data_IF_874355576644
#
_entry.id   IF_874355576644
#
_cell.length_a   1.000
_cell.length_b   1.000
_cell.length_c   1.000
_cell.angle_alpha   90.00
_cell.angle_beta   90.00
_cell.angle_gamma   90.00
#
_symmetry.space_group_name_H-M   'P 1'
#
loop_
_entity.id
_entity.type
_entity.pdbx_description
1 polymer ?
#
# COMPACT_ATOMS: atom_id res chain seq x y z
N UNK A 1 -14.56 -8.89 -16.56
CA UNK A 1 -14.37 -9.36 -15.17
C UNK A 1 -13.58 -11.01 -15.26
N UNK A 2 -12.90 -11.37 -14.54
CA UNK A 2 -13.05 -12.88 -14.18
C UNK A 2 -13.76 -13.57 -13.42
N UNK A 3 -14.14 -14.48 -14.18
CA UNK A 3 -15.66 -15.15 -13.52
C UNK A 3 -15.19 -15.50 -11.53
N UNK A 4 -14.23 -16.05 -11.31
CA UNK A 4 -13.34 -16.20 -9.91
C UNK A 4 -13.37 -15.28 -8.90
N UNK A 5 -12.84 -14.27 -9.37
CA UNK A 5 -12.86 -12.73 -8.74
C UNK A 5 -14.50 -12.34 -8.31
N UNK A 6 -15.13 -12.41 -9.45
CA UNK A 6 -16.89 -11.65 -9.07
C UNK A 6 -17.12 -12.71 -7.75
N UNK A 7 -16.46 -13.84 -7.01
CA UNK A 7 -17.17 -14.09 -6.42
C UNK A 7 -16.41 -13.90 -4.82
N UNK A 8 -16.01 -13.06 -4.38
CA UNK A 8 -15.32 -12.45 -2.97
C UNK A 8 -16.02 -11.08 -3.22
N UNK A 9 -16.27 -10.53 -2.03
CA UNK A 9 -17.39 -9.85 -1.29
C UNK A 9 -17.36 -8.84 -2.21
N UNK A 10 -15.81 -8.08 -1.98
CA UNK A 10 -15.28 -6.90 -2.38
C UNK A 10 -15.61 -6.50 -3.94
N UNK A 11 -15.94 -7.26 -4.94
CA UNK A 11 -14.73 -8.01 -6.01
C UNK A 11 -16.92 -7.81 -6.87
N UNK A 12 -17.78 -8.39 -5.66
CA UNK A 12 -18.73 -9.41 -5.98
C UNK A 12 -20.01 -8.29 -6.85
N UNK A 13 -19.75 -6.79 -6.38
CA UNK A 13 -21.16 -5.86 -6.72
C UNK A 13 -20.19 -4.75 -7.78
N UNK A 14 -19.55 -5.46 -8.46
CA UNK A 14 -18.37 -4.93 -9.05
C UNK A 14 -18.22 -3.47 -9.13
N UNK A 15 -17.08 -2.33 -10.04
CA UNK A 15 -16.85 -1.42 -10.01
C UNK A 15 -17.52 -0.18 -9.72
N UNK A 16 -18.69 -0.33 -9.70
CA UNK A 16 -19.95 0.69 -8.98
C UNK A 16 -19.24 0.41 -7.68
N UNK A 17 -19.88 -0.40 -6.89
CA UNK A 17 -20.37 -0.99 -5.36
C UNK A 17 -18.85 -0.56 -5.03
N UNK A 18 -17.68 -1.06 -5.98
CA UNK A 18 -16.28 -0.45 -5.40
C UNK A 18 -16.05 1.10 -5.09
N UNK A 19 -16.09 1.89 -6.35
CA UNK A 19 -16.81 2.99 -6.58
C UNK A 19 -17.31 3.77 -5.27
N UNK A 20 -18.36 3.41 -5.39
CA UNK A 20 -18.90 4.26 -4.18
C UNK A 20 -18.70 3.92 -2.77
N UNK A 21 -18.08 3.09 -2.42
CA UNK A 21 -17.01 2.37 -1.08
C UNK A 21 -16.25 3.51 -1.19
N UNK A 22 -15.43 3.60 -2.37
CA UNK A 22 -13.82 4.22 -1.79
C UNK A 22 -14.59 6.06 -1.88
N UNK A 23 -15.55 6.36 -2.29
CA UNK A 23 -15.87 7.95 -2.23
C UNK A 23 -16.40 7.97 -1.12
N UNK A 24 -17.16 6.97 -0.77
CA UNK A 24 -18.01 7.56 0.46
C UNK A 24 -16.75 7.27 1.85
N UNK A 25 -15.55 6.36 1.40
CA UNK A 25 -13.98 6.89 2.36
C UNK A 25 -13.79 8.32 2.33
N UNK A 26 -13.48 8.42 1.04
CA UNK A 26 -12.44 9.59 0.75
C UNK A 26 -13.38 10.91 1.01
N UNK A 27 -14.79 10.86 1.19
CA UNK A 27 -16.06 12.13 2.07
C UNK A 27 -15.65 11.74 3.71
N UNK A 28 -15.76 10.38 3.92
CA UNK A 28 -15.76 10.37 5.28
C UNK A 28 -14.33 10.87 6.31
N UNK A 29 -13.33 10.97 5.52
CA UNK A 29 -11.71 11.09 5.91
C UNK A 29 -11.78 12.59 5.89
N UNK A 30 -12.12 13.36 4.34
CA UNK A 30 -11.86 14.60 3.61
C UNK A 30 -12.84 15.60 5.15
N UNK A 31 -13.90 15.47 5.02
CA UNK A 31 -14.93 16.11 4.82
C UNK A 31 -16.02 15.92 6.04
N UNK A 32 -16.71 14.36 6.21
CA UNK A 32 -17.77 14.28 7.78
C UNK A 32 -17.32 14.17 8.55
N UNK A 33 -16.25 13.23 8.88
CA UNK A 33 -15.53 12.68 9.78
C UNK A 33 -14.94 13.94 10.73
N UNK A 34 -14.67 14.82 10.21
CA UNK A 34 -14.07 16.04 10.70
C UNK A 34 -14.70 16.89 11.23
N UNK A 35 -16.30 17.29 10.40
CA UNK A 35 -17.08 17.64 10.77
C UNK A 35 -17.76 17.62 11.73
N UNK A 36 -18.15 16.03 12.29
CA UNK A 36 -18.72 15.26 13.34
C UNK A 36 -17.40 15.05 14.64
N UNK A 37 -16.47 15.32 14.43
CA UNK A 37 -15.15 15.35 15.66
C UNK A 37 -15.09 17.45 16.03
N UNK A 38 -15.65 17.71 14.86
CA UNK A 38 -15.47 19.22 15.31
C UNK A 38 -15.46 19.58 16.85
N UNK A 39 -16.55 19.36 17.45
CA UNK A 39 -17.25 19.32 18.92
C UNK A 39 -17.16 18.25 19.94
N UNK A 40 -16.68 17.18 19.17
CA UNK A 40 -15.87 16.07 19.95
C UNK A 40 -14.96 16.48 20.68
N UNK A 41 -14.31 15.67 21.39
CA UNK A 41 -13.53 15.19 22.29
C UNK A 41 -12.97 13.93 21.58
N UNK A 42 -11.10 14.05 21.25
CA UNK A 42 -10.47 12.75 20.64
C UNK A 42 -10.84 11.71 21.09
N UNK A 43 -11.17 10.45 20.47
CA UNK A 43 -10.86 8.99 21.12
C UNK A 43 -10.19 8.50 21.50
N UNK A 44 -9.70 8.61 23.05
CA UNK A 44 -8.87 7.40 22.99
C UNK A 44 -8.88 5.94 22.52
N UNK A 45 -8.41 5.20 21.24
CA UNK A 45 -7.97 4.33 21.07
C UNK A 45 -7.16 3.50 20.87
N UNK A 46 -6.16 3.72 22.35
CA UNK A 46 -4.74 3.19 22.15
C UNK A 46 -4.99 1.70 22.02
N UNK A 47 -5.87 0.93 22.89
CA UNK A 47 -5.54 -0.66 22.44
C UNK A 47 -5.85 -1.07 21.62
N UNK A 48 -7.03 -0.63 20.68
CA UNK A 48 -7.54 -1.26 19.58
C UNK A 48 -6.65 -0.97 18.47
N UNK A 49 -5.87 0.13 18.49
CA UNK A 49 -4.57 1.06 17.55
C UNK A 49 -3.48 -0.29 17.99
N UNK A 50 -2.90 -0.51 18.84
CA UNK A 50 -2.15 -1.83 19.13
C UNK A 50 -2.59 -3.52 18.99
N UNK A 51 -3.94 -3.95 19.22
CA UNK A 51 -4.00 -4.73 18.38
C UNK A 51 -4.57 -4.61 17.06
N UNK A 52 -4.94 -3.81 16.80
CA UNK A 52 -4.68 -3.44 14.55
C UNK A 52 -3.53 -3.54 14.14
N UNK A 53 -2.35 -3.08 14.99
CA UNK A 53 -1.24 -2.49 14.35
C UNK A 53 -0.40 -3.94 14.05
N UNK A 54 -0.56 -4.71 15.64
CA UNK A 54 0.03 -6.46 15.54
C UNK A 54 -0.94 -7.01 14.72
N UNK A 55 -2.35 -7.16 13.95
CA UNK A 55 -2.69 -7.43 13.07
C UNK A 55 -2.08 -7.41 11.59
N UNK A 56 -1.79 -6.09 11.60
CA UNK A 56 -1.05 -5.81 10.39
C UNK A 56 0.22 -6.33 10.23
N UNK A 57 1.04 -6.46 11.08
CA UNK A 57 2.26 -6.49 11.22
C UNK A 57 2.52 -8.04 10.88
N UNK A 58 1.31 -9.34 11.43
CA UNK A 58 1.43 -10.77 11.15
C UNK A 58 1.07 -10.79 10.07
N UNK A 59 -0.19 -10.36 9.13
CA UNK A 59 -0.82 -10.38 8.09
C UNK A 59 0.41 -10.18 6.67
N UNK A 60 1.20 -8.91 6.79
CA UNK A 60 1.70 -8.38 6.30
C UNK A 60 3.24 -8.98 6.03
N UNK A 61 3.53 -9.92 7.08
CA UNK A 61 4.37 -10.83 7.35
C UNK A 61 4.19 -12.55 6.68
N UNK A 62 3.34 -12.82 7.08
CA UNK A 62 2.74 -14.06 6.47
C UNK A 62 2.50 -13.49 4.69
N UNK A 63 2.80 -12.97 4.14
CA UNK A 63 2.00 -12.38 2.92
C UNK A 63 3.35 -12.08 1.97
N UNK A 64 4.62 -11.64 3.25
CA UNK A 64 5.46 -11.95 2.45
C UNK A 64 6.31 -13.16 2.54
N UNK A 65 5.80 -13.89 3.47
CA UNK A 65 6.65 -15.59 3.10
C UNK A 65 6.03 -16.14 2.45
N UNK A 66 4.31 -16.04 1.84
CA UNK A 66 4.09 -16.63 0.62
C UNK A 66 4.70 -16.04 -0.60
N UNK A 67 4.48 -15.13 -0.58
CA UNK A 67 5.03 -14.48 -1.93
C UNK A 67 6.67 -14.96 -2.31
N UNK A 68 7.75 -14.75 -1.18
CA UNK A 68 8.90 -15.21 -1.60
C UNK A 68 9.22 -16.70 -1.75
N UNK A 69 8.02 -17.63 -0.79
CA UNK A 69 8.23 -19.02 -1.44
C UNK A 69 7.84 -19.18 -3.11
N UNK A 70 6.50 -18.01 -3.81
CA UNK A 70 5.98 -18.06 -4.85
C UNK A 70 6.90 -17.69 -5.78
N UNK A 71 7.54 -16.73 -5.22
CA UNK A 71 8.59 -15.70 -6.67
C UNK A 71 10.02 -16.93 -6.44
N UNK A 72 10.10 -18.34 -5.54
CA UNK A 72 10.76 -18.78 -5.73
C UNK A 72 12.39 -18.04 -5.60
N UNK A 73 12.28 -17.25 -4.37
CA UNK A 73 13.11 -16.38 -3.38
C UNK A 73 13.51 -15.19 -5.04
N UNK A 74 12.80 -14.59 -5.47
CA UNK A 74 12.80 -13.76 -6.80
C UNK A 74 13.01 -13.81 -8.15
N UNK A 75 13.82 -15.41 -8.10
CA UNK A 75 14.27 -16.17 -9.47
C UNK A 75 13.23 -15.92 -10.56
N UNK A 76 11.82 -15.97 -10.53
CA UNK A 76 10.36 -15.54 -10.84
C UNK A 76 10.49 -13.93 -11.61
N UNK A 77 10.95 -13.48 -10.52
CA UNK A 77 10.49 -12.18 -10.73
C UNK A 77 11.77 -11.34 -11.99
N UNK A 78 13.08 -11.91 -12.20
CA UNK A 78 14.10 -12.14 -13.31
C UNK A 78 13.92 -12.34 -14.00
N UNK A 79 12.92 -13.25 -14.74
CA UNK A 79 12.68 -14.36 -15.44
C UNK A 79 11.98 -13.23 -16.87
N UNK A 80 13.00 -12.79 -18.01
CA UNK A 80 12.41 -12.04 -19.16
C UNK A 80 11.42 -12.56 -19.67
N UNK A 81 11.11 -14.10 -19.70
CA UNK A 81 10.00 -14.30 -20.25
C UNK A 81 8.35 -14.09 -19.58
N UNK A 82 7.68 -13.20 -19.75
CA UNK A 82 6.09 -12.89 -19.22
C UNK A 82 5.65 -13.48 -20.06
N UNK A 83 5.06 -14.73 -19.38
CA UNK A 83 3.87 -15.76 -19.86
C UNK A 83 2.72 -14.65 -20.77
N UNK A 84 2.45 -15.26 -21.59
CA UNK A 84 0.72 -14.37 -22.41
C UNK A 84 0.25 -14.77 -21.48
N UNK A 85 -0.96 -13.21 -21.12
CA UNK A 85 -1.85 -13.07 -19.88
C UNK A 85 -2.76 -14.19 -20.35
N UNK A 86 -3.28 -14.83 -21.20
CA UNK A 86 -4.11 -16.11 -21.81
C UNK A 86 -3.79 -17.20 -20.77
N UNK A 87 -2.70 -17.46 -21.51
CA UNK A 87 -2.18 -18.61 -20.86
C UNK A 87 -1.11 -18.78 -19.32
N UNK A 88 -1.09 -17.44 -19.09
CA UNK A 88 -1.05 -17.08 -17.99
C UNK A 88 -1.74 -17.54 -16.59
N UNK A 89 -3.11 -17.06 -16.78
CA UNK A 89 -3.95 -16.84 -16.08
C UNK A 89 -4.46 -18.16 -16.04
N UNK A 90 -4.52 -19.23 -16.72
CA UNK A 90 -4.83 -20.59 -16.83
C UNK A 90 -4.03 -21.49 -16.00
N UNK A 91 -2.67 -21.17 -16.30
CA UNK A 91 -1.58 -21.87 -15.52
C UNK A 91 -1.42 -21.37 -13.69
N UNK A 92 -2.42 -20.39 -13.11
CA UNK A 92 -1.59 -19.66 -11.93
C UNK A 92 -2.57 -19.51 -11.28
N UNK A 93 -4.04 -20.12 -11.65
CA UNK A 93 -5.30 -20.01 -10.72
C UNK A 93 -5.49 -20.52 -9.16
N UNK A 94 -4.12 -21.01 -9.33
CA UNK A 94 -4.00 -21.36 -7.09
C UNK A 94 -3.45 -20.25 -6.77
N UNK A 95 -3.35 -18.97 -7.50
CA UNK A 95 -2.53 -17.49 -7.43
C UNK A 95 -3.70 -16.77 -6.67
N UNK A 96 -4.64 -16.95 -7.19
CA UNK A 96 -5.68 -15.78 -7.06
C UNK A 96 -6.22 -15.84 -5.36
N UNK A 97 -6.34 -16.88 -4.92
CA UNK A 97 -6.58 -16.72 -3.53
C UNK A 97 -6.27 -16.02 -2.53
N UNK A 98 -4.83 -15.83 -3.01
CA UNK A 98 -3.21 -15.15 -2.25
C UNK A 98 -3.33 -13.84 -2.54
N UNK A 99 -3.65 -13.50 -3.81
CA UNK A 99 -3.94 -12.28 -4.04
C UNK A 99 -5.16 -11.23 -3.29
N UNK A 100 -6.15 -12.26 -3.67
CA UNK A 100 -7.34 -11.18 -3.12
C UNK A 100 -7.14 -11.21 -1.60
N UNK A 101 -6.45 -12.03 -0.60
CA UNK A 101 -5.69 -11.81 0.55
C UNK A 101 -5.27 -10.40 0.86
N UNK A 102 -4.26 -10.49 -0.55
CA UNK A 102 -3.41 -9.02 0.22
C UNK A 102 -4.47 -7.86 -0.27
N UNK A 103 -5.31 -8.09 -1.45
CA UNK A 103 -5.64 -6.79 -1.61
C UNK A 103 -7.05 -6.86 -0.43
N UNK A 104 -7.17 -7.51 -0.03
CA UNK A 104 -8.38 -7.35 1.46
C UNK A 104 -7.49 -6.60 2.51
N UNK A 105 -5.98 -6.82 2.86
CA UNK A 105 -5.21 -5.99 3.63
C UNK A 105 -5.38 -4.89 3.13
N UNK A 106 -5.36 -3.91 1.97
CA UNK A 106 -5.27 -3.10 1.98
C UNK A 106 -6.45 -1.59 2.33
N UNK A 107 -7.68 -2.70 2.35
CA UNK A 107 -8.71 -2.19 3.03
C UNK A 107 -8.92 -1.97 4.37
N UNK A 108 -8.16 -2.90 5.07
CA UNK A 108 -7.45 -2.42 6.51
C UNK A 108 -7.05 -1.29 6.57
N UNK A 109 -5.85 -1.44 5.77
CA UNK A 109 -5.05 0.13 5.55
C UNK A 109 -5.71 1.41 5.60
N UNK A 110 -6.94 1.08 5.20
CA UNK A 110 -7.74 2.27 4.93
C UNK A 110 -8.36 2.67 6.34
N UNK A 111 -8.43 2.13 7.34
CA UNK A 111 -8.42 2.36 8.87
C UNK A 111 -7.64 3.19 9.69
N UNK A 112 -6.22 3.37 9.25
CA UNK A 112 -5.65 4.42 9.34
C UNK A 112 -5.58 5.54 9.56
N UNK A 113 -7.01 6.78 8.27
CA UNK A 113 -7.16 7.36 8.03
C UNK A 113 -8.18 7.55 9.51
N UNK A 114 -8.98 6.64 9.45
CA UNK A 114 -10.23 7.42 10.13
C UNK A 114 -9.97 7.02 11.30
N UNK A 115 -8.59 6.41 12.00
CA UNK A 115 -8.06 6.36 13.02
C UNK A 115 -7.30 7.98 13.20
N UNK A 116 -6.75 8.17 12.35
CA UNK A 116 -6.36 9.72 12.66
C UNK A 116 -7.33 11.25 12.90
N UNK A 117 -8.51 10.77 12.06
CA UNK A 117 -10.04 11.48 11.82
C UNK A 117 -10.77 11.39 13.45
N UNK A 118 -10.81 10.24 14.30
CA UNK A 118 -11.30 10.01 15.26
C UNK A 118 -10.54 10.29 16.34
N UNK A 119 -8.94 10.05 16.30
CA UNK A 119 -8.42 11.15 17.15
C UNK A 119 -8.09 12.57 16.96
N UNK A 120 -8.30 13.29 15.87
CA UNK A 120 -8.12 14.43 15.78
C UNK A 120 -6.40 14.80 15.46
N UNK A 121 -6.09 14.11 14.72
CA UNK A 121 -4.75 14.02 14.29
C UNK A 121 -4.45 14.41 12.74
N UNK A 122 -4.86 15.50 12.45
CA UNK A 122 -5.40 16.42 11.33
C UNK A 122 -3.85 16.24 10.54
N UNK A 123 -2.94 17.06 11.20
CA UNK A 123 -1.32 16.59 10.37
C UNK A 123 -1.09 15.59 10.24
N UNK A 124 -2.08 14.30 10.31
CA UNK A 124 -1.52 12.80 9.86
C UNK A 124 -2.65 12.62 8.42
N UNK A 125 -3.22 13.34 8.83
CA UNK A 125 -4.48 13.21 7.44
C UNK A 125 -4.02 14.01 6.12
N UNK A 126 -2.68 13.80 5.49
CA UNK A 126 -1.81 14.59 4.72
C UNK A 126 -2.59 14.11 3.61
N UNK A 127 -2.59 15.34 2.01
CA UNK A 127 -2.58 14.78 1.13
C UNK A 127 -1.38 13.72 0.42
N UNK A 128 -0.35 13.14 0.60
CA UNK A 128 0.22 12.28 0.45
C UNK A 128 -0.46 10.94 0.62
N UNK A 129 -0.48 11.15 2.32
CA UNK A 129 -1.42 10.11 2.83
C UNK A 129 -2.59 9.52 2.21
N UNK A 130 -3.85 10.36 2.21
CA UNK A 130 -4.77 10.19 1.57
C UNK A 130 -4.76 10.15 0.29
N UNK A 131 -4.40 10.41 -0.64
CA UNK A 131 -3.77 10.40 -1.98
C UNK A 131 -3.32 8.52 -2.18
N UNK A 132 -2.52 8.75 -1.23
CA UNK A 132 -1.91 6.77 -1.62
C UNK A 132 -2.94 6.11 -1.21
N UNK A 133 -3.67 6.07 0.06
CA UNK A 133 -4.67 5.15 0.27
C UNK A 133 -6.04 5.31 -0.33
N UNK A 134 -5.99 6.55 -1.14
CA UNK A 134 -7.05 5.90 -2.73
C UNK A 134 -6.32 5.16 -3.39
N UNK A 135 -5.42 5.66 -4.01
CA UNK A 135 -4.70 5.50 -5.01
C UNK A 135 -4.65 3.75 -5.10
N UNK A 136 -3.81 3.29 -3.91
CA UNK A 136 -3.04 1.64 -3.67
C UNK A 136 -4.68 0.88 -4.06
N UNK A 137 -5.59 1.30 -3.07
CA UNK A 137 -6.59 0.08 -3.85
C UNK A 137 -7.29 0.76 -4.73
N UNK A 138 -7.53 1.25 -5.30
CA UNK A 138 -8.19 1.14 -6.65
C UNK A 138 -7.12 0.92 -7.93
N UNK A 139 -5.86 1.08 -7.73
CA UNK A 139 -5.22 0.34 -8.78
C UNK A 139 -5.09 -0.99 -8.67
N UNK A 140 -5.41 -1.77 -7.48
CA UNK A 140 -5.48 -2.85 -7.17
C UNK A 140 -6.52 -2.69 -7.37
N UNK A 141 -7.62 -2.91 -7.24
CA UNK A 141 -8.83 -3.08 -8.20
C UNK A 141 -8.89 -3.37 -9.41
N UNK A 142 -8.55 -2.63 -10.14
CA UNK A 142 -8.61 -2.60 -11.41
C UNK A 142 -7.07 -3.62 -12.11
N UNK A 143 -6.45 -3.76 -11.58
CA UNK A 143 -5.56 -4.72 -11.58
C UNK A 143 -5.44 -6.61 -11.69
N UNK A 144 -6.45 -6.59 -10.64
CA UNK A 144 -6.74 -7.65 -9.77
C UNK A 144 -8.20 -7.97 -10.80
N UNK A 145 -9.01 -7.49 -11.86
CA UNK A 145 -10.08 -7.27 -12.91
C UNK A 145 -9.43 -7.84 -13.35
N UNK A 146 -8.33 -7.33 -14.04
CA UNK A 146 -7.87 -7.34 -15.63
C UNK A 146 -6.72 -8.14 -16.02
N UNK A 147 -5.60 -8.36 -15.05
CA UNK A 147 -4.40 -8.92 -15.19
C UNK A 147 -4.06 -9.30 -13.61
N UNK A 148 -4.82 -10.06 -12.62
CA UNK A 148 -5.38 -10.68 -11.18
C UNK A 148 -3.59 -11.07 -10.84
N UNK A 149 -2.70 -11.50 -11.95
CA UNK A 149 -2.01 -12.91 -11.72
C UNK A 149 -0.51 -12.37 -12.03
N UNK A 150 -0.05 -11.37 -12.24
CA UNK A 150 0.93 -10.78 -13.24
C UNK A 150 2.02 -11.30 -12.28
N UNK A 151 3.58 -11.24 -12.75
CA UNK A 151 4.60 -11.41 -11.71
C UNK A 151 5.03 -10.44 -11.63
N UNK A 152 5.43 -8.99 -12.07
CA UNK A 152 5.38 -7.78 -11.86
C UNK A 152 4.16 -7.58 -10.52
N UNK A 153 3.26 -7.67 -10.93
CA UNK A 153 2.30 -6.91 -9.27
C UNK A 153 3.14 -7.89 -8.46
N UNK A 154 3.40 -8.98 -8.26
CA UNK A 154 3.73 -10.06 -7.08
C UNK A 154 5.08 -9.28 -6.49
N UNK A 155 5.58 -8.62 -7.49
CA UNK A 155 7.41 -8.29 -6.88
C UNK A 155 7.05 -7.03 -6.07
N UNK A 156 5.42 -5.83 -6.88
CA UNK A 156 5.40 -4.38 -5.90
C UNK A 156 4.20 -5.13 -4.47
N UNK A 157 3.66 -6.06 -4.67
CA UNK A 157 2.80 -6.83 -3.20
C UNK A 157 4.20 -7.25 -2.12
N UNK A 158 4.97 -7.90 -2.79
CA UNK A 158 6.11 -8.15 -1.83
C UNK A 158 6.59 -7.54 -0.95
N UNK A 159 7.36 -6.38 -1.69
CA UNK A 159 8.21 -5.19 -1.42
C UNK A 159 7.78 -4.30 -0.41
N UNK A 160 6.12 -3.99 -0.65
CA UNK A 160 5.20 -3.35 0.17
C UNK A 160 4.84 -4.19 1.00
N UNK A 161 4.78 -5.20 1.32
CA UNK A 161 4.59 -6.21 2.45
C UNK A 161 5.41 -5.85 2.95
N UNK A 162 6.66 -6.07 2.96
CA UNK A 162 7.83 -5.88 3.79
C UNK A 162 8.26 -4.79 4.25
N UNK A 163 7.87 -3.33 4.00
CA UNK A 163 8.03 -2.46 4.04
C UNK A 163 6.83 -1.67 5.09
N UNK A 164 5.84 -2.57 4.98
CA UNK A 164 4.31 -2.43 5.73
C UNK A 164 4.44 -2.90 7.14
N UNK A 165 5.39 -4.05 6.80
CA UNK A 165 5.79 -5.02 7.97
C UNK A 165 6.46 -4.60 9.15
N UNK A 166 7.56 -3.61 8.73
CA UNK A 166 8.48 -2.77 9.52
C UNK A 166 7.57 -1.13 10.07
N UNK A 167 6.95 -0.91 8.89
CA UNK A 167 6.03 0.36 9.32
C UNK A 167 4.96 0.14 10.32
N UNK A 168 3.89 -1.15 9.96
CA UNK A 168 3.26 -1.16 10.98
C UNK A 168 3.93 -1.92 12.34
N UNK A 169 4.86 -2.43 12.63
CA UNK A 169 5.64 -2.50 13.71
C UNK A 169 6.12 -1.69 14.37
N UNK A 170 6.70 -0.20 13.59
CA UNK A 170 6.85 0.92 14.19
C UNK A 170 5.51 1.48 14.77
N UNK A 171 4.11 1.49 13.88
CA UNK A 171 3.31 2.10 14.80
C UNK A 171 2.57 0.95 15.75
N UNK A 172 2.82 -0.04 15.97
CA UNK A 172 2.63 -0.95 17.27
C UNK A 172 3.63 -0.48 18.03
N UNK A 173 4.52 -0.48 18.12
CA UNK A 173 5.32 -0.23 19.07
C UNK A 173 5.36 1.51 19.88
N UNK A 174 5.07 2.22 19.08
CA UNK A 174 4.71 3.73 19.35
C UNK A 174 3.34 4.22 20.00
N UNK A 175 2.38 2.77 19.78
CA UNK A 175 0.96 2.78 20.39
C UNK A 175 1.45 2.55 21.74
N UNK A 176 2.47 2.28 22.30
CA UNK A 176 2.39 2.00 23.94
C UNK A 176 2.46 3.31 24.54
N UNK A 177 3.02 4.30 24.04
CA UNK A 177 3.03 5.55 24.27
C UNK A 177 4.36 6.19 24.62
N UNK A 178 4.80 7.34 25.33
CA UNK A 178 5.56 8.21 25.30
C UNK A 178 6.80 7.77 26.03
N UNK A 179 6.58 6.95 26.70
CA UNK A 179 7.39 5.73 27.51
C UNK A 179 8.33 4.78 26.38
N UNK A 180 7.51 4.09 25.29
CA UNK A 180 8.38 3.76 24.16
C UNK A 180 8.86 4.34 23.01
N UNK A 181 8.28 5.50 22.65
CA UNK A 181 8.63 6.58 21.86
C UNK A 181 10.10 6.91 21.33
N UNK A 182 10.92 6.88 22.94
CA UNK A 182 12.74 7.80 22.58
C UNK A 182 13.08 5.95 21.64
N UNK A 183 12.64 5.27 22.35
CA UNK A 183 13.67 4.33 21.77
C UNK A 183 13.43 3.74 20.20
N UNK A 184 12.26 4.75 19.50
CA UNK A 184 11.81 4.74 18.18
C UNK A 184 12.64 5.40 17.71
N UNK A 185 14.33 5.58 17.59
CA UNK A 185 14.97 6.71 17.01
C UNK A 185 14.72 5.80 15.31
N UNK A 186 14.68 4.83 15.21
CA UNK A 186 15.00 4.14 13.37
C UNK A 186 13.88 5.14 12.78
N UNK A 187 12.87 5.87 13.18
CA UNK A 187 11.80 6.42 12.43
C UNK A 187 12.07 7.07 10.74
N UNK A 188 13.17 7.40 11.08
CA UNK A 188 13.82 8.22 9.43
C UNK A 188 14.27 6.90 8.79
N UNK A 189 14.69 5.83 8.98
CA UNK A 189 15.12 4.72 8.16
C UNK A 189 13.84 4.03 7.74
N UNK A 190 12.38 4.09 8.14
CA UNK A 190 11.81 3.60 7.58
C UNK A 190 11.30 4.88 6.53
N UNK A 191 11.19 6.05 6.46
CA UNK A 191 11.12 6.82 5.45
C UNK A 191 12.33 6.44 4.21
N UNK A 192 13.21 6.35 4.11
CA UNK A 192 14.63 5.79 3.41
C UNK A 192 14.27 4.71 2.84
N UNK A 193 13.71 3.56 3.82
CA UNK A 193 12.95 2.40 2.92
C UNK A 193 12.27 2.37 2.00
N UNK A 194 11.15 3.29 2.28
CA UNK A 194 10.10 3.56 1.48
C UNK A 194 10.54 4.27 -0.08
N UNK A 195 11.40 5.21 0.88
CA UNK A 195 11.70 5.77 -1.02
C UNK A 195 12.90 4.71 -1.61
N UNK A 196 13.59 4.26 -1.00
CA UNK A 196 14.61 2.72 -1.89
C UNK A 196 13.42 1.87 -2.53
N UNK A 197 11.99 1.38 -1.71
CA UNK A 197 11.26 0.49 -2.24
C UNK A 197 10.60 1.13 -3.66
N UNK A 198 10.18 2.45 -3.38
CA UNK A 198 9.66 3.76 -4.73
C UNK A 198 11.03 2.89 -6.14
N UNK A 199 12.17 3.58 -5.70
CA UNK A 199 13.07 3.49 -6.29
C UNK A 199 13.41 2.13 -7.56
N UNK A 200 13.21 1.15 -6.59
CA UNK A 200 13.62 -0.36 -7.13
C UNK A 200 12.65 -0.12 -8.04
N UNK A 201 11.18 0.06 -7.45
CA UNK A 201 9.61 -0.38 -8.20
C UNK A 201 9.49 0.43 -9.16
N UNK A 202 10.28 1.53 -9.53
CA UNK A 202 10.44 2.11 -10.59
C UNK A 202 11.53 2.09 -11.94
N UNK A 203 12.58 1.36 -11.47
CA UNK A 203 13.28 0.58 -11.89
C UNK A 203 13.06 -0.62 -12.25
N UNK A 204 12.54 -1.85 -11.92
CA UNK A 204 11.78 -2.75 -11.97
C UNK A 204 10.32 -2.57 -13.06
N UNK A 205 9.51 -1.30 -12.83
CA UNK A 205 8.80 -0.93 -13.96
C UNK A 205 9.44 -0.76 -15.32
N UNK A 206 10.18 0.04 -14.88
CA UNK A 206 11.32 0.57 -16.58
C UNK A 206 11.60 -0.56 -17.49
N UNK A 207 12.48 -1.50 -16.66
CA UNK A 207 13.03 -2.62 -17.08
C UNK A 207 11.89 -3.59 -17.52
N UNK A 208 10.57 -3.66 -16.96
CA UNK A 208 9.85 -4.39 -17.42
C UNK A 208 9.28 -4.10 -18.86
N UNK A 209 8.59 -2.59 -18.83
CA UNK A 209 8.64 -1.56 -19.85
C UNK A 209 9.43 -2.00 -21.52
N UNK A 210 10.44 -1.69 -21.32
CA UNK A 210 11.70 -1.48 -21.88
C UNK A 210 12.00 -3.33 -22.87
N UNK A 211 11.82 -4.45 -21.96
CA UNK A 211 12.76 -5.23 -22.10
C UNK A 211 11.91 -6.47 -22.57
N UNK A 212 10.48 -6.25 -21.79
CA UNK A 212 9.71 -7.66 -21.92
C UNK A 212 8.67 -7.22 -22.41
N UNK A 213 8.14 -8.36 -23.49
CA UNK A 213 6.38 -8.03 -24.52
C UNK A 213 5.72 -8.37 -23.30
N UNK A 214 5.13 -6.61 -23.46
CA UNK A 214 4.00 -6.65 -23.10
C UNK A 214 2.70 -6.23 -24.09
N UNK A 215 2.79 -6.89 -24.96
CA UNK A 215 1.87 -6.60 -26.14
C UNK A 215 0.28 -6.90 -25.80
N UNK A 216 0.25 -8.54 -25.04
CA UNK A 216 -0.65 -8.87 -24.29
C UNK A 216 -1.06 -8.07 -23.32
N UNK A 217 -0.82 -6.96 -22.89
CA UNK A 217 -1.17 -6.51 -21.63
C UNK A 217 -2.37 -5.02 -22.12
N UNK A 218 -2.90 -4.82 -21.67
CA UNK A 218 -4.19 -3.37 -21.78
C UNK A 218 -2.79 -2.45 -21.55
N UNK A 219 -2.31 -1.60 -22.37
CA UNK A 219 -1.57 -0.46 -21.70
C UNK A 219 -1.79 0.63 -21.51
N UNK A 220 -3.12 0.85 -21.25
CA UNK A 220 -4.32 2.12 -20.58
C UNK A 220 -4.16 1.42 -19.19
N UNK A 221 -3.43 0.63 -18.53
CA UNK A 221 -3.54 -0.09 -17.26
C UNK A 221 -1.79 -0.20 -16.50
N UNK A 222 -1.16 -0.90 -17.77
CA UNK A 222 0.31 -0.43 -17.24
C UNK A 222 0.84 0.43 -17.71
N UNK A 223 0.82 1.22 -18.37
CA UNK A 223 1.20 2.47 -18.20
C UNK A 223 0.75 2.90 -16.83
N UNK A 224 -0.61 3.97 -16.66
CA UNK A 224 -0.62 4.32 -15.24
C UNK A 224 0.41 3.55 -13.88
N UNK A 225 -0.15 2.81 -13.63
CA UNK A 225 0.37 1.52 -12.74
C UNK A 225 1.81 1.74 -12.65
N UNK A 226 2.82 1.39 -13.66
CA UNK A 226 4.26 2.06 -13.92
C UNK A 226 4.63 3.60 -13.20
N UNK A 227 4.08 4.07 -13.46
CA UNK A 227 3.78 5.52 -13.48
C UNK A 227 3.75 5.82 -11.93
N UNK A 228 3.12 5.20 -10.88
CA UNK A 228 2.64 5.15 -9.58
C UNK A 228 4.32 5.84 -8.54
N UNK A 229 5.17 4.32 -8.54
CA UNK A 229 6.26 4.47 -8.03
C UNK A 229 7.10 5.62 -8.40
N UNK A 230 7.11 6.43 -9.23
CA UNK A 230 7.95 7.87 -9.45
C UNK A 230 7.04 8.95 -8.95
N UNK A 231 5.57 8.88 -8.65
CA UNK A 231 4.67 9.59 -8.29
C UNK A 231 4.43 9.41 -6.37
N UNK A 232 5.13 8.39 -5.70
CA UNK A 232 5.43 8.11 -5.23
C UNK A 232 6.48 8.96 -4.41
N UNK A 233 7.88 8.31 -4.93
CA UNK A 233 9.17 9.07 -5.03
C UNK A 233 9.30 10.53 -4.70
N UNK A 234 8.39 10.79 -5.69
CA UNK A 234 7.91 12.66 -5.59
C UNK A 234 8.15 13.06 -4.06
N UNK A 235 6.51 12.39 -4.02
CA UNK A 235 5.93 13.04 -2.95
C UNK A 235 6.53 12.45 -1.65
N UNK A 236 7.20 11.06 -1.42
CA UNK A 236 7.73 10.84 -0.47
C UNK A 236 9.13 11.59 -0.36
N UNK A 237 9.50 11.95 -1.40
CA UNK A 237 10.72 12.90 -1.03
C UNK A 237 10.73 13.86 -0.82
N UNK A 238 9.78 14.92 -1.20
CA UNK A 238 9.14 15.89 -0.73
C UNK A 238 8.95 16.45 0.62
N UNK A 239 8.52 15.03 1.27
CA UNK A 239 8.05 14.71 2.42
C UNK A 239 9.22 14.60 3.37
N UNK A 240 10.11 14.18 3.05
CA UNK A 240 11.37 13.48 3.85
C UNK A 240 12.22 14.69 3.43
N UNK A 241 12.27 15.75 3.18
CA UNK A 241 13.56 16.72 2.80
C UNK A 241 12.52 18.00 3.81
N UNK A 242 10.95 18.12 3.35
CA UNK A 242 10.48 18.97 4.47
C UNK A 242 10.53 18.23 6.07
N UNK A 243 10.64 17.31 6.30
CA UNK A 243 10.53 16.56 7.63
C UNK A 243 11.53 16.32 8.02
N UNK A 244 12.93 16.07 7.84
CA UNK A 244 14.37 15.87 8.07
C UNK A 244 15.91 16.87 7.75
N UNK A 245 15.21 17.22 6.76
CA UNK A 245 16.33 18.09 5.92
C UNK A 245 15.80 19.44 6.35
N UNK A 246 14.97 20.14 6.52
CA UNK A 246 14.72 21.66 7.10
C UNK A 246 15.00 21.94 8.46
N UNK A 247 14.76 20.26 9.51
CA UNK A 247 14.69 20.46 10.62
C UNK A 247 16.49 20.39 11.16
N UNK A 248 17.16 19.72 10.11
CA UNK A 248 18.39 19.39 10.28
C UNK A 248 19.34 21.20 10.23
N UNK A 249 18.86 21.48 9.20
CA UNK A 249 19.46 23.15 9.06
C UNK A 249 19.02 23.67 10.40
N UNK A 250 18.03 24.05 10.69
CA UNK A 250 17.26 24.64 11.88
C UNK A 250 18.25 24.05 13.24
N UNK A 251 18.44 22.73 13.46
CA UNK A 251 19.34 22.57 14.49
C UNK A 251 21.31 22.82 14.21
N UNK A 252 21.19 23.69 13.18
CA UNK A 252 22.59 23.50 12.58
C UNK A 252 22.84 25.01 12.98
N UNK A 253 22.06 25.97 12.89
CA UNK A 253 21.81 27.33 13.27
C UNK A 253 21.60 27.79 14.38
N UNK A 254 21.38 27.30 15.42
CA UNK A 254 21.04 26.90 16.71
C UNK A 254 22.55 26.68 17.70
#
# INVERSE_FOLDING_TARGET
MHPKIARYYLFSGGPIQFGVFMMLWLLFVTKLGPILMKHRKPFVLREIMIVYNLILVLINAFYVYESLKWLDLGSKSLDPQLPELHEWLSKNESVLPRRIFYFNTKFFDLLDTIFFVLRKKSNQVSFLHVYHHFIVPVMGYIVATVCPQTVILEAFCLLNSTVHTIMYLYYFLSAFGPKIQPYLWWKRYITRLQLIQFVILGIYCLHSLIFRDISSYPLLIVIPVSIQPFVFLYMFLRFYLKAYYKMSEKIKVK
#
